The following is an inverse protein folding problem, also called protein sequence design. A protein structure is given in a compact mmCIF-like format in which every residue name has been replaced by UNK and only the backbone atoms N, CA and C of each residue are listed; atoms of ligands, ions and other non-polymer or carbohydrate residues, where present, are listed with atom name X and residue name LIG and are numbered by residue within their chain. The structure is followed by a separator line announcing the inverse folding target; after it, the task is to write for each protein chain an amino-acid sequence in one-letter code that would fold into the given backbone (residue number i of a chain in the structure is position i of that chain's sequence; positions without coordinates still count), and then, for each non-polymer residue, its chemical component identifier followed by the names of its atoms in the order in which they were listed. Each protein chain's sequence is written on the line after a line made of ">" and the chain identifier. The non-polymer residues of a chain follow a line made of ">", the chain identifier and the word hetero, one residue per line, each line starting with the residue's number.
data_IF_023987487984
#
_entry.id   IF_023987487984
#
_cell.length_a   1.000
_cell.length_b   1.000
_cell.length_c   1.000
_cell.angle_alpha   90.00
_cell.angle_beta   90.00
_cell.angle_gamma   90.00
#
_symmetry.space_group_name_H-M   'P 1'
#
loop_
_entity.id
_entity.type
_entity.pdbx_description
1 polymer ?
#
# COMPACT_ATOMS: atom_id res chain seq x y z
N UNK A 1 0.71 -12.63 10.72
CA UNK A 1 -0.91 -12.21 10.91
C UNK A 1 -1.49 -12.58 10.23
N UNK A 2 -1.89 -12.07 8.84
CA UNK A 2 -2.41 -12.27 7.65
C UNK A 2 -2.83 -13.31 6.92
N UNK A 3 -1.30 -13.79 6.44
CA UNK A 3 -0.93 -15.27 6.62
C UNK A 3 -1.99 -16.55 7.23
N UNK A 4 -2.05 -16.01 8.92
CA UNK A 4 -2.50 -16.89 9.66
C UNK A 4 -3.62 -16.81 9.64
N UNK A 5 -4.54 -15.68 9.13
CA UNK A 5 -5.89 -15.44 9.00
C UNK A 5 -6.45 -15.99 7.67
N UNK A 6 -6.18 -16.42 6.94
CA UNK A 6 -6.18 -16.64 5.45
C UNK A 6 -6.48 -15.66 4.84
N UNK A 7 -5.56 -14.64 4.82
CA UNK A 7 -5.36 -13.32 4.02
C UNK A 7 -6.89 -12.31 4.49
N UNK A 8 -7.63 -12.30 5.56
CA UNK A 8 -8.04 -11.59 6.18
C UNK A 8 -6.90 -10.05 6.44
N UNK A 9 -7.55 -9.57 6.16
CA UNK A 9 -6.83 -7.79 6.06
C UNK A 9 -7.51 -6.66 6.83
N UNK A 10 -8.87 -6.82 7.23
CA UNK A 10 -9.57 -6.12 7.86
C UNK A 10 -9.66 -5.87 9.40
N UNK A 11 -8.85 -5.28 10.08
CA UNK A 11 -8.57 -5.91 11.87
C UNK A 11 -10.51 -5.46 12.45
N UNK A 12 -11.28 -5.37 11.45
CA UNK A 12 -12.83 -5.23 12.51
C UNK A 12 -12.63 -6.94 12.54
N UNK A 13 -12.89 -7.74 11.55
CA UNK A 13 -13.04 -9.25 11.82
C UNK A 13 -12.33 -9.50 11.87
N UNK A 14 -11.25 -9.45 12.62
CA UNK A 14 -9.87 -10.02 13.79
C UNK A 14 -10.06 -9.72 14.91
N UNK A 15 -9.45 -10.62 15.67
CA UNK A 15 -10.04 -10.88 17.41
C UNK A 15 -9.31 -11.91 17.69
N UNK A 16 -8.88 -11.63 19.26
CA UNK A 16 -8.47 -12.78 20.05
C UNK A 16 -7.68 -13.59 18.88
N UNK A 17 -6.51 -13.59 18.56
CA UNK A 17 -5.47 -13.80 17.94
C UNK A 17 -4.46 -14.24 18.86
N UNK A 18 -4.47 -13.11 20.48
CA UNK A 18 -3.49 -13.46 21.09
C UNK A 18 -3.15 -15.24 21.70
N UNK A 19 -4.21 -15.55 21.73
CA UNK A 19 -4.35 -17.34 22.18
C UNK A 19 -4.01 -18.28 20.87
N UNK A 20 -4.49 -17.70 19.76
CA UNK A 20 -4.05 -18.56 18.81
C UNK A 20 -2.88 -18.56 18.06
N UNK A 21 -2.30 -16.94 18.08
CA UNK A 21 -0.97 -16.92 17.23
C UNK A 21 0.37 -16.10 18.38
N UNK A 22 0.55 -16.72 19.96
CA UNK A 22 1.50 -16.17 20.52
C UNK A 22 2.53 -15.91 20.33
N UNK A 23 3.43 -16.32 19.25
CA UNK A 23 4.82 -15.43 19.00
C UNK A 23 4.16 -15.04 18.03
N UNK A 24 3.57 -15.07 17.39
CA UNK A 24 3.27 -13.34 16.14
C UNK A 24 2.75 -12.56 17.17
N UNK A 25 1.54 -12.74 18.20
CA UNK A 25 1.52 -12.03 19.38
C UNK A 25 2.44 -11.02 19.88
N UNK A 26 3.56 -12.13 20.61
CA UNK A 26 4.54 -11.87 21.28
C UNK A 26 5.68 -10.13 20.54
N UNK A 27 5.65 -10.93 19.31
CA UNK A 27 6.96 -10.11 18.35
C UNK A 27 6.04 -9.16 18.12
N UNK A 28 4.88 -9.00 17.55
CA UNK A 28 3.99 -7.89 17.59
C UNK A 28 4.20 -6.64 18.59
N UNK A 29 4.07 -7.31 19.76
CA UNK A 29 3.85 -6.57 21.33
C UNK A 29 4.96 -5.93 21.33
N UNK A 30 6.39 -6.39 20.87
CA UNK A 30 7.69 -5.82 21.49
C UNK A 30 7.93 -4.38 19.99
N UNK A 31 7.16 -5.31 18.83
CA UNK A 31 7.35 -3.65 18.10
C UNK A 31 6.58 -2.81 18.25
N UNK A 32 5.21 -3.23 18.49
CA UNK A 32 4.21 -1.72 18.84
C UNK A 32 4.88 -1.39 19.90
N UNK A 33 5.62 -1.89 21.33
CA UNK A 33 6.05 -0.96 22.64
C UNK A 33 7.69 -0.42 21.66
N UNK A 34 8.25 -0.82 20.75
CA UNK A 34 9.18 -0.14 20.11
C UNK A 34 8.74 1.43 19.80
N UNK A 35 7.81 1.15 18.94
CA UNK A 35 6.93 1.92 17.56
C UNK A 35 6.32 2.96 18.80
N UNK A 36 6.02 2.60 19.46
CA UNK A 36 5.07 3.32 20.72
C UNK A 36 5.88 4.31 21.18
N UNK A 37 7.34 4.11 21.33
CA UNK A 37 7.86 4.75 22.55
C UNK A 37 7.84 4.45 24.23
N UNK A 38 7.86 3.22 24.12
CA UNK A 38 7.18 2.54 25.63
C UNK A 38 9.02 2.81 26.15
N UNK A 39 8.86 3.40 27.08
CA UNK A 39 10.40 4.12 27.59
C UNK A 39 11.23 3.05 28.48
N UNK A 40 12.46 3.04 28.20
CA UNK A 40 13.69 2.77 28.87
C UNK A 40 14.26 1.88 28.00
N UNK A 41 13.03 0.54 27.92
CA UNK A 41 13.58 -0.82 27.07
C UNK A 41 13.59 -0.77 25.49
N UNK A 42 13.28 0.05 25.10
CA UNK A 42 12.64 -0.37 23.56
C UNK A 42 13.75 0.95 22.47
N UNK A 43 14.16 0.38 21.51
CA UNK A 43 14.84 1.53 20.98
C UNK A 43 14.32 2.83 20.10
N UNK A 44 12.99 2.20 19.94
CA UNK A 44 11.77 3.88 19.36
C UNK A 44 11.70 4.71 20.83
N UNK A 45 11.73 4.19 21.83
CA UNK A 45 11.73 5.91 22.88
C UNK A 45 13.12 6.52 23.22
N UNK A 46 14.13 5.68 22.38
CA UNK A 46 15.78 6.71 22.60
C UNK A 46 15.69 7.27 21.42
N UNK A 47 15.00 6.88 20.07
CA UNK A 47 15.16 7.37 19.01
C UNK A 47 14.00 8.69 18.67
N UNK A 48 13.26 8.55 19.17
CA UNK A 48 11.77 9.73 19.07
C UNK A 48 12.21 10.99 20.25
N UNK A 49 13.09 10.24 21.50
CA UNK A 49 13.53 11.59 22.28
C UNK A 49 14.83 12.16 21.77
N UNK A 50 15.76 11.85 21.02
CA UNK A 50 16.55 12.50 20.01
C UNK A 50 15.65 13.62 19.20
N UNK A 51 14.64 13.01 18.56
CA UNK A 51 14.46 13.64 17.57
C UNK A 51 13.76 14.65 18.18
N UNK A 52 12.81 15.06 19.65
CA UNK A 52 12.29 15.45 19.82
C UNK A 52 13.18 16.47 20.68
N UNK A 53 14.19 16.17 21.21
CA UNK A 53 15.59 16.86 21.80
C UNK A 53 15.97 17.68 20.42
N UNK A 54 16.15 17.83 19.15
CA UNK A 54 16.63 17.99 18.19
C UNK A 54 15.78 18.98 17.44
N UNK A 55 14.18 18.91 17.95
CA UNK A 55 13.83 19.65 17.09
C UNK A 55 12.88 20.91 18.37
N UNK A 56 13.36 20.52 20.03
CA UNK A 56 12.72 21.08 20.74
C UNK A 56 14.44 22.39 20.61
N UNK A 57 15.42 21.95 20.43
CA UNK A 57 16.25 22.87 20.11
C UNK A 57 16.53 23.84 18.79
N UNK A 58 15.63 23.73 17.71
CA UNK A 58 15.34 23.96 16.60
C UNK A 58 14.99 25.85 16.91
N UNK A 59 16.20 27.00 16.58
CA UNK A 59 15.96 27.78 16.94
C UNK A 59 14.83 28.86 15.96
N UNK A 60 14.67 28.31 15.24
CA UNK A 60 13.60 28.92 14.15
C UNK A 60 12.05 29.01 14.22
N UNK A 61 11.67 28.03 15.08
CA UNK A 61 10.32 27.57 15.41
C UNK A 61 10.16 26.40 16.34
N UNK A 62 9.52 26.74 17.32
CA UNK A 62 8.99 25.67 18.29
C UNK A 62 7.75 24.53 17.50
N UNK A 63 6.97 24.69 16.05
CA UNK A 63 6.54 24.36 15.60
C UNK A 63 6.66 22.94 15.10
N UNK A 64 7.95 22.34 14.34
CA UNK A 64 8.10 20.81 14.38
C UNK A 64 8.30 20.58 16.08
N UNK A 65 8.30 21.12 16.72
CA UNK A 65 8.69 19.99 18.41
C UNK A 65 7.19 19.52 18.64
N UNK A 66 6.25 20.52 18.38
CA UNK A 66 4.52 20.48 19.13
C UNK A 66 4.23 19.05 18.08
N UNK A 67 4.02 19.18 16.13
CA UNK A 67 4.03 18.34 15.24
C UNK A 67 4.90 16.98 16.28
N UNK A 68 5.20 16.96 16.56
CA UNK A 68 6.53 15.98 16.75
C UNK A 68 5.82 14.75 17.87
N UNK A 69 5.38 15.80 18.83
CA UNK A 69 5.01 15.15 20.06
C UNK A 69 3.42 14.77 19.94
N UNK A 70 2.53 15.51 19.04
CA UNK A 70 1.42 14.99 18.50
C UNK A 70 1.54 14.08 17.83
N UNK A 71 1.96 13.61 17.39
CA UNK A 71 2.55 12.72 16.14
C UNK A 71 3.06 11.12 16.93
N UNK A 72 3.78 11.32 18.05
CA UNK A 72 4.04 10.43 18.98
C UNK A 72 3.08 10.17 20.00
N UNK A 73 2.07 10.71 20.13
CA UNK A 73 0.77 10.33 20.96
C UNK A 73 -0.03 10.18 20.40
N UNK A 74 -0.32 10.44 19.24
CA UNK A 74 -1.27 9.76 17.81
C UNK A 74 -0.10 8.26 17.66
N UNK A 75 0.80 8.18 17.25
CA UNK A 75 1.06 6.66 17.34
C UNK A 75 0.75 5.83 18.51
N UNK A 76 1.12 6.44 19.77
CA UNK A 76 0.88 5.10 20.93
C UNK A 76 -0.23 4.94 20.85
N UNK A 77 -1.70 6.21 20.54
CA UNK A 77 -2.81 6.03 20.65
C UNK A 77 -3.10 4.59 19.54
N UNK A 78 -2.50 5.14 18.42
CA UNK A 78 -3.55 3.88 17.23
C UNK A 78 -2.59 2.69 17.12
N UNK A 79 -1.52 2.47 17.78
CA UNK A 79 -0.92 1.35 18.19
C UNK A 79 -1.78 0.07 18.81
N UNK A 80 -2.00 0.85 20.20
CA UNK A 80 -2.81 0.66 21.28
C UNK A 80 -4.48 0.16 20.55
N UNK A 81 -4.81 0.94 19.81
CA UNK A 81 -6.12 0.55 19.35
C UNK A 81 -6.01 -0.39 18.48
N UNK A 82 -4.89 -0.70 17.51
CA UNK A 82 -4.57 -2.18 16.78
C UNK A 82 -4.64 -3.15 17.40
N UNK A 83 -3.64 -3.24 18.57
CA UNK A 83 -3.45 -4.50 19.09
C UNK A 83 -4.50 -4.65 20.10
N UNK A 84 -5.58 -3.67 20.58
CA UNK A 84 -6.66 -4.33 21.27
C UNK A 84 -7.56 -4.86 19.88
N UNK A 85 -7.88 -4.44 18.96
CA UNK A 85 -8.44 -4.77 17.89
C UNK A 85 -8.64 -6.44 17.17
N UNK A 86 -6.77 -6.39 17.24
CA UNK A 86 -6.52 -8.10 16.36
C UNK A 86 -6.42 -8.99 17.27
N UNK A 87 -5.62 -8.66 18.59
CA UNK A 87 -4.70 -9.48 19.47
C UNK A 87 -5.87 -9.81 20.66
N UNK A 88 -6.93 -8.75 21.12
CA UNK A 88 -7.80 -9.05 22.26
C UNK A 88 -9.13 -9.16 22.01
N UNK A 89 -10.28 -9.68 22.86
CA UNK A 89 -11.29 -9.92 22.51
C UNK A 89 -11.57 -11.28 21.70
N UNK A 90 -12.81 -11.71 20.69
CA UNK A 90 -12.92 -13.00 19.90
C UNK A 90 -12.81 -12.96 19.10
N UNK A 91 -12.72 -13.73 18.26
CA UNK A 91 -12.25 -13.73 16.39
C UNK A 91 -13.42 -13.32 15.83
N UNK A 92 -13.54 -12.47 15.22
CA UNK A 92 -14.96 -12.25 14.45
C UNK A 92 -14.97 -12.72 13.29
N UNK A 93 -14.08 -13.26 12.54
CA UNK A 93 -14.06 -13.97 11.11
C UNK A 93 -15.00 -15.01 11.12
N UNK A 94 -15.78 -14.92 9.81
CA UNK A 94 -17.17 -15.57 9.84
C UNK A 94 -16.27 -16.95 8.89
N UNK A 95 -16.40 -18.15 9.62
CA UNK A 95 -15.40 -19.40 9.02
C UNK A 95 -16.40 -19.55 7.36
N UNK A 96 -17.31 -19.10 7.31
CA UNK A 96 -18.49 -19.46 6.14
C UNK A 96 -18.33 -18.17 4.77
N UNK A 97 -17.75 -17.07 5.23
CA UNK A 97 -17.12 -15.64 4.28
C UNK A 97 -16.61 -16.41 2.38
N UNK A 98 -16.23 -17.51 2.35
CA UNK A 98 -15.76 -18.05 1.40
C UNK A 98 -16.68 -18.03 0.07
N UNK A 99 -18.11 -17.40 0.27
CA UNK A 99 -19.19 -17.61 -0.83
C UNK A 99 -19.44 -16.18 -1.16
N UNK A 100 -19.27 -15.21 -0.83
CA UNK A 100 -18.90 -13.70 -1.78
C UNK A 100 -18.85 -14.11 -3.33
N UNK A 101 -19.89 -13.88 -4.06
CA UNK A 101 -19.57 -13.93 -5.36
C UNK A 101 -19.13 -12.42 -5.77
N UNK A 102 -19.02 -11.22 -5.21
CA UNK A 102 -18.43 -10.08 -5.33
C UNK A 102 -17.14 -10.00 -5.34
N UNK A 103 -16.36 -11.22 -4.56
CA UNK A 103 -14.45 -11.29 -4.58
C UNK A 103 -13.89 -11.95 -5.74
N UNK A 104 -14.81 -11.83 -6.97
CA UNK A 104 -13.94 -12.76 -8.40
C UNK A 104 -13.55 -11.99 -9.61
N UNK A 105 -13.32 -10.84 -9.21
CA UNK A 105 -13.04 -10.09 -10.26
C UNK A 105 -11.60 -9.58 -9.83
N UNK A 106 -10.65 -9.89 -9.45
CA UNK A 106 -9.01 -9.76 -9.23
C UNK A 106 -8.48 -10.94 -9.03
N UNK A 107 -7.63 -10.98 -10.38
CA UNK A 107 -6.60 -12.16 -11.46
C UNK A 107 -5.23 -12.19 -10.07
N UNK A 108 -5.84 -13.58 -8.98
CA UNK A 108 -5.37 -14.05 -8.51
C UNK A 108 -4.25 -14.79 -9.04
N UNK A 109 -2.65 -14.49 -9.42
CA UNK A 109 -1.60 -15.14 -9.41
C UNK A 109 -1.33 -15.85 -7.95
N UNK A 110 -2.47 -16.57 -7.83
CA UNK A 110 -2.03 -17.85 -7.17
C UNK A 110 -1.70 -19.19 -7.77
N UNK A 111 -0.39 -19.91 -7.19
CA UNK A 111 -0.17 -21.12 -7.25
C UNK A 111 -0.77 -22.23 -6.42
N UNK A 112 -1.74 -22.63 -7.10
CA UNK A 112 -2.06 -24.02 -6.25
C UNK A 112 -1.73 -24.36 -4.94
N UNK A 113 -2.29 -23.84 -4.18
CA UNK A 113 -2.62 -25.08 -3.08
C UNK A 113 -4.37 -24.46 -2.80
N UNK A 114 -5.00 -25.37 -2.85
CA UNK A 114 -7.06 -25.51 -2.89
C UNK A 114 -6.77 -26.27 -1.47
N UNK A 115 -7.00 -25.67 -0.08
CA UNK A 115 -7.57 -25.90 0.78
C UNK A 115 -8.20 -24.67 1.50
N UNK A 116 -9.11 -24.44 1.10
CA UNK A 116 -9.87 -23.17 1.66
C UNK A 116 -10.91 -24.36 2.43
N UNK A 117 -10.56 -24.69 3.37
CA UNK A 117 -11.50 -24.69 5.26
C UNK A 117 -11.29 -23.19 5.54
N UNK A 118 -12.83 -22.90 6.09
CA UNK A 118 -12.65 -22.53 7.05
C UNK A 118 -12.20 -22.53 8.57
N UNK A 119 -10.98 -22.44 8.66
CA UNK A 119 -10.18 -23.05 9.88
C UNK A 119 -10.09 -21.52 10.96
N UNK A 120 -9.96 -22.11 11.96
CA UNK A 120 -9.18 -21.20 13.29
C UNK A 120 -8.49 -20.68 12.57
N UNK A 121 -7.67 -18.79 12.72
CA UNK A 121 -6.02 -18.78 12.79
C UNK A 121 -5.43 -19.46 13.40
N UNK A 122 -4.52 -19.77 12.92
CA UNK A 122 -3.14 -20.94 13.39
C UNK A 122 -1.73 -20.19 12.68
N UNK A 123 -1.04 -19.89 13.96
CA UNK A 123 0.41 -19.57 13.60
C UNK A 123 0.74 -19.44 12.66
N UNK A 124 1.93 -18.48 12.13
CA UNK A 124 2.86 -18.23 11.12
C UNK A 124 3.86 -19.48 11.02
N UNK A 125 4.31 -20.26 9.74
CA UNK A 125 5.27 -21.38 9.43
C UNK A 125 6.78 -20.44 10.35
N UNK A 126 7.42 -21.30 10.57
CA UNK A 126 9.22 -20.60 11.53
C UNK A 126 9.62 -19.80 10.04
N UNK A 127 9.59 -20.23 9.00
CA UNK A 127 10.14 -18.95 8.03
C UNK A 127 9.66 -17.73 8.54
N UNK A 128 8.57 -17.51 8.78
CA UNK A 128 8.27 -16.30 8.86
C UNK A 128 8.40 -15.90 10.73
N UNK A 129 8.09 -16.32 11.05
CA UNK A 129 8.25 -15.79 12.76
C UNK A 129 9.87 -16.11 13.46
N UNK A 130 10.40 -16.84 12.52
CA UNK A 130 12.28 -16.61 13.01
C UNK A 130 12.23 -15.10 12.85
N UNK A 131 12.44 -14.22 12.05
CA UNK A 131 12.84 -12.98 11.21
C UNK A 131 12.34 -12.13 12.09
N UNK A 132 10.46 -12.69 12.61
CA UNK A 132 10.24 -11.61 13.29
C UNK A 132 10.88 -11.48 14.92
N UNK A 133 11.44 -12.96 15.71
CA UNK A 133 11.97 -12.81 16.19
C UNK A 133 13.63 -12.10 16.52
N UNK A 134 13.84 -11.90 15.86
CA UNK A 134 15.32 -11.66 15.51
C UNK A 134 15.12 -9.75 15.24
N UNK A 135 14.30 -9.79 15.16
CA UNK A 135 13.43 -8.03 15.02
C UNK A 135 13.02 -7.65 16.01
N UNK A 136 12.21 -8.67 17.18
CA UNK A 136 12.08 -8.43 17.74
C UNK A 136 13.40 -7.95 19.11
N UNK A 137 14.06 -8.90 18.78
CA UNK A 137 15.40 -9.12 19.67
C UNK A 137 16.01 -7.60 19.57
N UNK A 138 16.55 -7.60 17.81
CA UNK A 138 16.94 -6.23 17.97
C UNK A 138 16.34 -4.94 18.14
N UNK A 139 15.34 -4.45 18.37
CA UNK A 139 14.35 -3.52 18.65
C UNK A 139 14.35 -3.32 20.19
N UNK A 140 14.72 -4.18 21.14
CA UNK A 140 15.50 -4.01 22.25
C UNK A 140 16.68 -3.72 22.33
N UNK A 141 18.06 -4.72 21.80
CA UNK A 141 18.56 -4.88 22.23
C UNK A 141 19.69 -3.72 21.41
N UNK A 142 19.23 -2.99 19.99
CA UNK A 142 19.75 -1.95 19.37
C UNK A 142 19.48 -0.25 20.11
N UNK A 143 18.28 -0.48 20.83
CA UNK A 143 18.38 0.87 21.96
C UNK A 143 20.06 1.41 22.37
N UNK A 144 20.29 0.51 23.13
CA UNK A 144 21.45 0.55 24.02
C UNK A 144 22.68 1.37 23.33
N UNK A 145 22.66 1.21 21.66
CA UNK A 145 23.73 1.59 20.84
C UNK A 145 23.79 3.21 20.87
N UNK A 146 22.18 3.86 21.41
CA UNK A 146 21.81 4.88 20.71
C UNK A 146 21.19 6.06 22.45
N UNK A 147 21.92 5.51 23.16
CA UNK A 147 21.16 5.84 24.71
C UNK A 147 22.27 7.55 24.89
N UNK A 148 21.54 8.52 25.65
CA UNK A 148 22.49 9.28 25.95
C UNK A 148 23.50 8.84 26.59
N UNK A 149 23.31 7.91 27.71
CA UNK A 149 24.55 7.12 28.35
C UNK A 149 25.66 6.39 27.72
N UNK A 150 25.67 6.46 26.09
CA UNK A 150 26.72 5.54 25.14
C UNK A 150 25.99 5.92 23.92
N UNK A 151 26.28 7.11 23.21
CA UNK A 151 25.87 7.72 21.93
C UNK A 151 26.78 6.77 20.74
N UNK A 152 27.10 5.32 21.01
CA UNK A 152 27.65 4.73 19.79
C UNK A 152 27.34 5.46 18.68
N UNK A 153 26.33 5.32 18.64
CA UNK A 153 25.69 5.28 16.55
C UNK A 153 26.06 6.90 16.45
N UNK A 154 25.97 8.07 17.47
CA UNK A 154 26.54 9.38 17.05
C UNK A 154 27.77 9.01 16.74
N UNK A 155 28.46 8.39 17.66
CA UNK A 155 29.62 8.81 17.62
C UNK A 155 30.59 8.19 16.36
N UNK A 156 29.93 7.57 15.85
CA UNK A 156 30.50 6.16 14.74
C UNK A 156 29.81 7.41 13.58
N UNK A 157 28.86 8.40 13.30
CA UNK A 157 28.22 8.86 12.34
C UNK A 157 29.54 10.05 11.79
N UNK A 158 29.92 10.80 13.56
CA UNK A 158 30.68 11.79 13.39
C UNK A 158 32.04 11.57 13.69
N UNK A 159 32.48 10.43 13.12
CA UNK A 159 33.73 9.48 13.76
C UNK A 159 34.40 10.12 14.49
N UNK A 160 34.10 9.84 15.83
CA UNK A 160 34.47 10.28 17.30
C UNK A 160 33.97 8.58 17.91
N UNK A 161 35.26 8.37 19.37
CA UNK A 161 35.30 7.95 20.02
C UNK A 161 34.31 8.52 21.30
N UNK A 162 33.06 7.80 21.61
CA UNK A 162 32.05 8.12 22.65
C UNK A 162 32.41 7.67 23.87
N UNK A 163 32.66 7.73 25.04
CA UNK A 163 32.73 6.66 26.33
C UNK A 163 31.54 6.39 26.87
N UNK A 164 30.89 5.23 27.45
CA UNK A 164 30.06 4.91 28.37
C UNK A 164 30.11 6.43 29.64
N UNK A 165 28.92 6.78 29.38
CA UNK A 165 28.33 7.99 30.77
C UNK A 165 27.59 7.70 31.54
N UNK A 166 27.14 7.39 32.48
CA UNK A 166 26.06 7.28 32.92
C UNK A 166 25.47 8.78 33.38
N UNK A 167 26.38 9.54 33.65
CA UNK A 167 26.37 11.10 33.96
C UNK A 167 24.99 11.61 33.30
N UNK A 168 25.58 11.85 31.67
CA UNK A 168 24.54 11.84 30.58
C UNK A 168 23.27 11.83 30.86
N UNK A 169 22.59 10.67 31.45
CA UNK A 169 21.37 10.74 31.87
C UNK A 169 20.57 11.30 32.85
N UNK A 170 21.64 11.67 33.73
CA UNK A 170 21.29 13.19 34.62
C UNK A 170 20.90 14.12 33.99
N UNK A 171 21.73 14.48 33.25
CA UNK A 171 21.82 16.22 32.95
C UNK A 171 20.64 16.35 32.41
N UNK A 172 20.49 18.00 33.47
CA UNK A 172 19.09 18.40 33.61
C UNK A 172 18.26 18.58 32.53
N UNK A 173 18.54 19.07 31.35
CA UNK A 173 17.79 19.23 29.77
C UNK A 173 17.08 18.01 29.44
N UNK A 174 18.24 17.20 29.54
CA UNK A 174 17.64 15.34 28.97
C UNK A 174 16.62 14.70 29.92
N UNK A 175 16.43 14.92 31.01
CA UNK A 175 15.44 13.80 32.13
C UNK A 175 14.09 14.84 32.18
N UNK A 176 14.28 16.21 31.42
CA UNK A 176 12.73 16.68 31.23
C UNK A 176 12.28 16.51 30.06
N UNK A 177 12.80 16.25 28.75
CA UNK A 177 12.61 15.99 28.03
C UNK A 177 12.27 14.32 27.68
N UNK A 178 13.06 13.38 28.60
CA UNK A 178 13.13 12.44 28.20
C UNK A 178 11.17 11.73 29.04
N UNK A 179 11.31 12.28 30.55
CA UNK A 179 9.90 12.67 31.39
C UNK A 179 8.43 12.68 30.01
N UNK A 180 8.74 13.73 29.36
CA UNK A 180 8.06 14.09 28.59
C UNK A 180 7.20 13.28 27.48
N UNK A 181 8.57 12.64 26.86
CA UNK A 181 8.75 11.55 25.60
C UNK A 181 7.83 10.56 26.53
N UNK A 182 7.80 10.11 27.70
CA UNK A 182 7.77 8.73 28.26
C UNK A 182 5.81 9.15 28.60
N UNK A 183 5.48 10.14 29.35
CA UNK A 183 4.34 10.74 29.45
C UNK A 183 3.71 11.08 28.13
N UNK A 184 4.06 11.53 27.30
CA UNK A 184 3.01 11.55 26.15
C UNK A 184 2.81 9.75 25.32
N UNK A 185 4.01 9.10 25.49
CA UNK A 185 3.54 7.71 25.48
C UNK A 185 2.41 6.64 26.02
N UNK A 186 3.00 6.98 27.05
CA UNK A 186 1.76 6.44 28.80
C UNK A 186 0.48 7.26 28.03
N UNK A 187 0.41 8.27 28.22
CA UNK A 187 -1.23 8.56 27.94
C UNK A 187 -1.77 7.94 26.31
N UNK A 188 -0.79 8.52 25.56
CA UNK A 188 -1.34 7.63 24.50
C UNK A 188 -2.23 5.84 24.31
N UNK A 189 -1.25 5.49 24.78
CA UNK A 189 -1.32 3.64 25.64
C UNK A 189 -2.42 3.60 26.33
N UNK A 190 -2.66 4.76 27.33
CA UNK A 190 -3.72 4.67 28.98
C UNK A 190 -5.22 5.52 27.90
N UNK A 191 -4.92 5.85 27.23
CA UNK A 191 -6.75 6.50 26.20
C UNK A 191 -7.00 5.50 25.08
N UNK A 192 -5.45 4.93 24.56
CA UNK A 192 -6.13 3.72 23.59
C UNK A 192 -6.62 2.51 24.63
N UNK A 193 -5.59 2.68 25.07
CA UNK A 193 -6.11 0.96 26.12
C UNK A 193 -7.87 1.29 27.05
N UNK A 194 -7.79 2.05 27.77
CA UNK A 194 -9.37 2.75 28.33
C UNK A 194 -10.24 2.55 27.02
N UNK A 195 -10.30 2.87 25.65
CA UNK A 195 -11.61 3.08 24.60
C UNK A 195 -11.74 1.64 24.54
N UNK A 196 -10.36 1.20 23.76
CA UNK A 196 -10.69 -0.38 23.36
C UNK A 196 -9.93 -1.65 24.05
N UNK A 197 -9.24 -1.41 24.97
CA UNK A 197 -8.79 -2.45 25.50
C UNK A 197 -10.03 -3.15 26.88
N UNK A 198 -10.58 -2.21 27.56
CA UNK A 198 -11.59 -2.75 28.48
C UNK A 198 -12.41 -3.21 27.96
N UNK A 199 -12.96 -2.90 26.89
CA UNK A 199 -14.15 -3.42 26.07
C UNK A 199 -14.08 -4.15 24.96
N UNK A 200 -12.91 -5.04 24.60
CA UNK A 200 -12.75 -5.07 23.16
C UNK A 200 -14.09 -5.51 22.48
N UNK A 201 -14.23 -4.97 20.58
CA UNK A 201 -15.31 -5.26 20.17
C UNK A 201 -15.84 -6.74 19.72
N UNK A 202 -16.95 -7.38 19.99
CA UNK A 202 -17.55 -8.56 19.91
C UNK A 202 -17.70 -8.65 18.51
N UNK A 203 -18.53 -7.92 17.75
CA UNK A 203 -18.94 -8.23 16.41
C UNK A 203 -17.93 -6.99 15.62
N UNK A 204 -18.01 -7.93 14.21
CA UNK A 204 -16.99 -6.77 12.94
C UNK A 204 -17.89 -5.51 12.76
N UNK A 205 -19.18 -5.65 12.97
CA UNK A 205 -20.25 -4.17 12.97
C UNK A 205 -20.30 -3.33 13.70
N UNK A 206 -19.54 -3.94 15.11
CA UNK A 206 -19.35 -2.99 15.64
C UNK A 206 -19.13 -1.45 15.64
N UNK A 207 -20.38 -0.55 15.83
CA UNK A 207 -19.92 0.74 15.57
C UNK A 207 -18.14 1.65 16.33
N UNK A 208 -17.39 1.94 16.16
CA UNK A 208 -16.11 2.47 16.70
C UNK A 208 -16.33 3.38 17.90
N UNK A 209 -16.06 3.22 18.91
CA UNK A 209 -16.22 4.25 19.87
C UNK A 209 -16.04 5.83 19.78
N UNK A 210 -14.83 5.85 19.15
CA UNK A 210 -14.85 7.05 18.08
C UNK A 210 -15.86 7.79 17.69
N UNK A 211 -16.53 7.05 16.54
CA UNK A 211 -17.52 7.79 16.11
C UNK A 211 -18.85 8.12 17.42
N UNK A 212 -18.94 7.57 18.29
CA UNK A 212 -19.74 8.54 19.13
C UNK A 212 -19.91 9.60 19.99
N UNK A 213 -18.00 9.65 19.92
CA UNK A 213 -17.58 11.32 20.18
C UNK A 213 -17.74 12.05 19.43
N UNK A 214 -16.87 12.08 18.59
CA UNK A 214 -17.41 12.96 17.21
C UNK A 214 -17.35 12.14 15.76
N UNK A 215 -18.43 12.53 15.47
CA UNK A 215 -19.17 11.76 14.53
C UNK A 215 -18.53 12.60 13.18
N UNK A 216 -18.03 13.68 12.70
CA UNK A 216 -17.06 14.81 11.72
C UNK A 216 -16.23 14.16 12.01
N UNK A 217 -15.36 14.47 12.87
CA UNK A 217 -13.79 13.86 13.10
C UNK A 217 -13.69 12.74 12.54
N UNK A 218 -14.44 12.04 12.92
CA UNK A 218 -14.49 10.04 12.24
C UNK A 218 -14.68 10.30 11.10
N UNK A 219 -15.82 10.49 10.41
CA UNK A 219 -16.08 10.40 8.91
C UNK A 219 -15.11 11.07 8.02
N UNK A 220 -14.17 11.79 8.73
CA UNK A 220 -12.94 12.21 7.47
C UNK A 220 -11.61 11.60 8.24
N UNK A 221 -11.64 11.09 8.89
CA UNK A 221 -10.27 10.33 9.31
C UNK A 221 -10.92 8.28 8.62
N UNK A 222 -12.45 8.20 8.38
CA UNK A 222 -12.57 7.21 7.89
C UNK A 222 -12.35 7.57 6.21
N UNK A 223 -12.08 8.28 5.72
CA UNK A 223 -12.25 8.79 4.59
C UNK A 223 -11.24 9.27 4.31
N UNK A 224 -9.90 8.96 5.04
CA UNK A 224 -8.18 9.17 4.70
C UNK A 224 -7.98 10.59 4.30
N UNK A 225 -8.76 11.25 5.25
CA UNK A 225 -8.68 13.25 4.88
C UNK A 225 -9.40 13.51 3.16
N UNK A 226 -9.42 12.61 2.76
CA UNK A 226 -10.36 12.29 1.65
C UNK A 226 -9.06 12.88 0.08
N UNK A 227 -7.78 12.11 0.59
CA UNK A 227 -6.79 12.02 0.01
C UNK A 227 -6.75 11.38 -1.43
N UNK A 228 -7.46 10.42 -1.17
CA UNK A 228 -7.67 9.17 -2.44
C UNK A 228 -9.09 9.61 -3.21
N UNK A 229 -10.09 10.85 -2.63
CA UNK A 229 -11.09 11.15 -3.62
C UNK A 229 -9.86 12.67 -4.17
N UNK A 230 -9.51 13.11 -3.81
CA UNK A 230 -8.18 14.44 -4.44
C UNK A 230 -7.47 13.62 -5.31
N UNK A 231 -6.29 12.57 -5.08
CA UNK A 231 -5.73 11.99 -6.55
C UNK A 231 -6.53 11.76 -7.20
N UNK A 232 -8.08 11.07 -6.76
CA UNK A 232 -8.80 10.60 -8.40
C UNK A 232 -9.06 11.70 -9.46
N UNK A 233 -9.70 12.60 -8.59
CA UNK A 233 -9.65 13.99 -9.51
C UNK A 233 -8.58 14.38 -9.78
N UNK A 234 -7.37 14.99 -9.27
CA UNK A 234 -6.33 15.40 -9.80
C UNK A 234 -5.26 14.79 -10.73
N UNK A 235 -4.75 13.12 -10.50
CA UNK A 235 -4.28 12.32 -11.52
C UNK A 235 -5.19 11.18 -11.77
N UNK A 236 -5.93 11.02 -11.56
CA UNK A 236 -6.89 9.54 -12.17
C UNK A 236 -7.58 9.91 -13.29
N UNK A 237 -8.39 10.65 -13.28
CA UNK A 237 -9.64 11.27 -13.91
C UNK A 237 -8.57 12.03 -15.33
N UNK A 238 -8.26 12.57 -15.03
CA UNK A 238 -7.16 13.14 -16.05
C UNK A 238 -6.47 12.32 -16.76
N UNK A 239 -5.61 11.41 -16.23
CA UNK A 239 -5.10 10.28 -16.82
C UNK A 239 -5.95 9.33 -17.66
N UNK A 240 -7.18 9.16 -17.44
CA UNK A 240 -7.94 8.17 -17.98
C UNK A 240 -8.61 9.06 -19.07
N UNK A 241 -8.65 10.45 -18.59
CA UNK A 241 -9.18 11.02 -20.62
C UNK A 241 -8.32 11.25 -21.29
N UNK A 242 -6.72 11.45 -20.89
CA UNK A 242 -5.59 11.61 -21.91
C UNK A 242 -5.55 10.40 -22.63
N UNK A 243 -5.70 9.28 -21.74
CA UNK A 243 -5.82 7.72 -22.48
C UNK A 243 -6.88 7.76 -23.52
N UNK A 244 -8.16 8.32 -22.87
CA UNK A 244 -8.96 7.67 -24.01
C UNK A 244 -8.97 8.72 -25.62
N UNK A 245 -8.09 10.04 -25.03
CA UNK A 245 -7.89 10.65 -26.12
C UNK A 245 -7.25 10.09 -27.01
N UNK A 246 -6.11 9.56 -26.45
CA UNK A 246 -4.87 9.05 -27.49
C UNK A 246 -5.61 7.96 -27.62
N UNK A 247 -5.94 6.95 -26.99
CA UNK A 247 -6.74 5.86 -27.92
C UNK A 247 -7.61 6.42 -28.97
N UNK A 248 -8.70 7.45 -28.22
CA UNK A 248 -9.64 7.64 -29.86
C UNK A 248 -9.01 8.25 -30.97
N UNK A 249 -8.19 9.58 -30.59
CA UNK A 249 -7.94 10.34 -31.88
C UNK A 249 -6.45 9.89 -32.62
N UNK A 250 -5.35 8.51 -31.30
CA UNK A 250 -4.32 8.58 -31.92
C UNK A 250 -4.96 7.14 -32.71
N UNK A 251 -5.37 5.91 -32.10
CA UNK A 251 -5.51 4.56 -32.64
C UNK A 251 -6.07 4.65 -33.50
N UNK A 252 -7.36 5.24 -33.07
CA UNK A 252 -8.96 4.40 -34.01
C UNK A 252 -8.72 5.32 -34.62
N UNK A 253 -8.55 7.03 -34.60
CA UNK A 253 -8.87 8.13 -35.47
C UNK A 253 -7.53 8.02 -36.59
N UNK A 254 -6.85 7.86 -36.24
CA UNK A 254 -5.45 7.91 -36.73
C UNK A 254 -4.94 6.67 -37.40
N UNK A 255 -4.01 6.27 -36.57
CA UNK A 255 -3.66 4.38 -37.28
C UNK A 255 -4.25 3.54 -37.82
N UNK A 256 -5.58 3.24 -36.90
CA UNK A 256 -6.26 2.17 -37.64
C UNK A 256 -6.78 3.09 -39.00
N UNK A 257 -7.38 4.04 -38.86
CA UNK A 257 -8.26 4.75 -40.25
C UNK A 257 -7.14 4.89 -41.21
N UNK A 258 -6.06 5.26 -41.34
CA UNK A 258 -4.94 5.53 -41.91
C UNK A 258 -4.10 4.46 -42.72
N UNK A 259 -3.69 3.42 -41.56
CA UNK A 259 -3.06 2.66 -41.71
C UNK A 259 -3.51 1.20 -42.51
N UNK A 260 -4.10 0.47 -41.60
CA UNK A 260 -4.66 -1.21 -42.00
C UNK A 260 -6.16 -0.60 -42.95
N UNK A 261 -7.06 0.29 -41.98
CA UNK A 261 -8.26 0.43 -42.66
C UNK A 261 -7.82 1.07 -44.16
N UNK A 262 -6.85 2.31 -44.23
CA UNK A 262 -7.03 3.27 -45.16
C UNK A 262 -6.42 1.84 -46.42
N UNK A 263 -4.90 1.37 -46.04
CA UNK A 263 -4.53 0.31 -47.19
C UNK A 263 -5.55 -0.44 -47.76
N UNK A 264 -6.93 -1.24 -46.60
CA UNK A 264 -7.60 -1.70 -46.78
C UNK A 264 -8.31 -1.40 -47.92
N UNK A 265 -8.75 -0.05 -47.54
CA UNK A 265 -9.78 1.21 -48.58
C UNK A 265 -9.41 1.02 -49.76
N UNK A 266 -8.06 1.90 -49.90
CA UNK A 266 -7.31 1.60 -51.54
C UNK A 266 -7.54 0.58 -52.23
N UNK A 267 -7.06 -1.19 -51.37
CA UNK A 267 -7.41 -1.91 -52.26
C UNK A 267 -8.79 -2.47 -52.57
N UNK A 268 -9.52 -2.25 -51.67
CA UNK A 268 -11.04 -2.33 -52.45
C UNK A 268 -11.59 -1.16 -53.62
N UNK A 269 -10.99 0.42 -53.33
CA UNK A 269 -11.41 0.73 -54.29
C UNK A 269 -10.60 0.49 -55.59
N UNK A 270 -9.29 0.15 -55.90
CA UNK A 270 -8.42 -0.18 -56.58
C UNK A 270 -9.24 -2.06 -57.44
N UNK A 271 -9.81 -2.91 -56.46
CA UNK A 271 -10.41 -4.33 -56.77
C UNK A 271 -11.87 -3.35 -57.58
N UNK A 272 -12.44 -2.44 -57.38
CA UNK A 272 -13.77 -1.76 -57.50
C UNK A 272 -13.24 -1.31 -59.08
N UNK A 273 -12.52 -0.63 -59.54
CA UNK A 273 -12.04 -0.22 -60.35
C UNK A 273 -11.85 -1.27 -61.53
N UNK A 274 -10.83 -2.44 -61.33
CA UNK A 274 -10.79 -3.41 -61.74
C UNK A 274 -11.88 -4.63 -62.20
N UNK A 275 -12.99 -4.27 -61.83
CA UNK A 275 -14.31 -5.48 -61.81
C UNK A 275 -14.74 -4.33 -63.09
N UNK A 276 -14.64 -2.96 -62.78
CA UNK A 276 -15.62 -2.33 -64.24
C UNK A 276 -14.73 -2.54 -65.22
N UNK A 277 -13.93 -3.14 -65.62
CA UNK A 277 -13.08 -3.59 -66.64
C UNK A 277 -12.99 -5.13 -67.08
N UNK A 278 -13.87 -5.66 -66.10
CA UNK A 278 -14.20 -6.91 -66.42
C UNK A 278 -15.62 -6.94 -66.61
N UNK A 279 -16.36 -6.94 -68.49
CA UNK A 279 -17.96 -6.63 -68.61
C UNK A 279 -18.54 -8.00 -68.86
N UNK A 280 -17.78 -9.08 -68.41
CA UNK A 280 -18.05 -10.15 -68.23
C UNK A 280 -19.01 -10.77 -69.66
N UNK A 281 -18.51 -9.71 -70.75
CA UNK A 281 -19.20 -10.22 -72.00
C UNK A 281 -18.42 -11.11 -72.46
N UNK A 282 -18.02 -11.68 -73.34
CA UNK A 282 -17.11 -12.84 -74.12
C UNK A 282 -16.61 -12.06 -75.20
N UNK A 283 -17.42 -11.89 -75.85
CA UNK A 283 -16.86 -10.62 -77.29
C UNK A 283 -16.09 -9.53 -76.60
N UNK A 284 -16.29 -8.58 -75.48
CA UNK A 284 -15.48 -7.57 -75.18
C UNK A 284 -14.42 -8.42 -74.94
N UNK A 285 -13.78 -9.37 -74.71
CA UNK A 285 -12.11 -10.17 -74.55
C UNK A 285 -11.79 -11.11 -75.56
N UNK A 286 -12.85 -11.32 -76.94
CA UNK A 286 -12.35 -11.49 -77.66
C UNK A 286 -11.63 -10.42 -78.65
N UNK A 287 -12.89 -9.55 -78.15
CA UNK A 287 -12.55 -8.06 -79.45
C UNK A 287 -10.81 -7.85 -78.89
N UNK A 288 -10.73 -7.43 -77.47
CA UNK A 288 -9.51 -6.83 -76.92
C UNK A 288 -8.45 -7.95 -76.84
N UNK A 289 -8.63 -8.98 -77.35
CA UNK A 289 -7.19 -9.82 -77.54
C UNK A 289 -7.05 -10.09 -79.23
N UNK A 290 -8.26 -9.78 -79.80
CA UNK A 290 -7.74 -9.62 -81.50
C UNK A 290 -7.10 -7.89 -81.83
N UNK A 291 -7.45 -7.06 -80.98
CA UNK A 291 -6.83 -5.75 -81.05
C UNK A 291 -5.09 -5.79 -80.16
N UNK A 292 -4.94 -6.75 -79.85
CA UNK A 292 -3.93 -7.06 -78.42
C UNK A 292 -2.84 -7.78 -79.51
N UNK A 293 -2.94 -8.68 -80.38
CA UNK A 293 -2.99 -9.75 -81.31
C UNK A 293 -2.35 -9.03 -82.94
N UNK A 294 -3.41 -7.97 -83.09
CA UNK A 294 -3.32 -7.02 -83.92
C UNK A 294 -2.27 -6.35 -84.27
N UNK A 295 -1.87 -5.44 -82.93
CA UNK A 295 -0.65 -4.66 -82.53
C UNK A 295 0.31 -5.42 -81.86
N UNK A 296 0.00 -6.53 -81.60
CA UNK A 296 1.68 -7.40 -81.67
C UNK A 296 2.19 -7.63 -82.95
N UNK A 297 1.76 -8.14 -83.88
CA UNK A 297 1.53 -8.31 -85.62
C UNK A 297 2.31 -7.33 -85.63
N UNK A 298 1.55 -6.18 -86.18
CA UNK A 298 2.17 -5.05 -85.93
C UNK A 298 3.25 -4.64 -86.00
N UNK A 299 3.45 -4.54 -84.65
CA UNK A 299 5.09 -4.37 -84.05
C UNK A 299 6.22 -5.15 -84.56
N UNK A 300 5.77 -5.88 -84.68
CA UNK A 300 6.91 -7.40 -85.12
C UNK A 300 7.10 -6.92 -86.22
N UNK A 301 6.10 -6.54 -87.58
CA UNK A 301 6.27 -6.07 -88.58
C UNK A 301 6.77 -4.93 -89.31
N UNK A 302 6.65 -3.84 -88.20
CA UNK A 302 7.10 -2.81 -88.05
C UNK A 302 8.57 -2.77 -88.02
N UNK A 303 8.91 -3.23 -86.68
CA UNK A 303 10.59 -3.31 -86.15
C UNK A 303 11.13 -4.38 -86.66
#
# INVERSE_FOLDING_TARGET
>A
MIHGCHEEQDIRRMGGLGKLMPVTFSTYAIGMMALSGVPILFSGFWSKDEILHAAHGWPVSRLPFLIAVLAALLTAFYMTRQICYVFLGVWRGSPGNAGDPRKVTAPSHAGRDTSSSGGLPHESPAVMTVPLLVLAVGSVVLGFFGTPAWPWFQGFLLGRRESLELGRLLAGGTLGLMALSALVAGVGILVGYWLYGRRPPGAADESDPLEHFHPAVFSVLRRKYCFDELYDVLFVRPAFWLGRLFWKAGDIGTIDRFGPNGAAWVVAQGSRAARKVQSGYLYSYALVMLLGLTLAVSWVMVG
#
